data_IF_421738955199
#
_entry.id   IF_421738955199
#
_cell.length_a   1.000
_cell.length_b   1.000
_cell.length_c   1.000
_cell.angle_alpha   90.00
_cell.angle_beta   90.00
_cell.angle_gamma   90.00
#
_symmetry.space_group_name_H-M   'P 1'
#
loop_
_entity.id
_entity.type
_entity.pdbx_description
1 polymer ?
#
# COMPACT_ATOMS: atom_id res chain seq x y z
N UNK A 1 4.37 14.56 0.44
CA UNK A 1 4.37 13.72 0.83
C UNK A 1 4.62 12.59 -0.07
N UNK A 2 5.26 11.89 0.59
CA UNK A 2 5.70 10.55 -0.26
C UNK A 2 4.43 9.03 -0.44
N UNK A 3 3.84 9.00 -1.09
CA UNK A 3 2.76 7.73 -1.14
C UNK A 3 2.60 6.31 0.08
N UNK A 4 4.22 5.94 -0.01
CA UNK A 4 4.28 5.39 0.71
C UNK A 4 4.30 5.48 2.02
N UNK A 5 4.45 7.01 2.78
CA UNK A 5 4.40 7.27 4.05
C UNK A 5 3.12 7.61 4.57
N UNK A 6 1.67 7.94 3.60
CA UNK A 6 0.60 7.68 3.52
C UNK A 6 0.46 6.27 4.17
N UNK A 7 0.75 5.29 3.33
CA UNK A 7 -0.08 3.85 3.35
C UNK A 7 0.96 2.89 4.77
N UNK A 8 2.02 3.42 4.82
CA UNK A 8 2.68 3.29 6.55
C UNK A 8 2.03 3.99 7.37
N UNK A 9 0.77 4.61 7.23
CA UNK A 9 0.07 4.84 8.49
C UNK A 9 -1.58 4.46 8.28
N UNK A 10 -1.32 3.15 7.51
CA UNK A 10 -2.64 2.68 7.08
C UNK A 10 -2.63 1.67 8.40
N UNK A 11 -3.75 1.25 9.29
CA UNK A 11 -3.78 0.38 10.27
C UNK A 11 -3.45 -1.48 9.51
N UNK A 12 -2.64 -2.05 10.50
CA UNK A 12 -1.84 -2.87 9.75
C UNK A 12 -1.08 -3.13 8.82
N UNK A 13 -0.70 -1.80 8.20
CA UNK A 13 0.81 -1.94 7.55
C UNK A 13 1.52 -1.80 8.57
N UNK A 14 2.62 -2.90 8.29
CA UNK A 14 4.31 -2.67 9.03
C UNK A 14 5.25 -1.62 8.35
N UNK A 15 4.81 -2.00 6.61
CA UNK A 15 6.15 -0.86 6.13
C UNK A 15 5.60 -0.79 4.45
N UNK A 16 6.03 0.83 4.02
CA UNK A 16 5.43 0.57 2.28
C UNK A 16 6.81 1.48 1.86
N UNK A 17 6.93 0.80 0.54
CA UNK A 17 7.95 1.71 -0.42
C UNK A 17 7.61 1.49 -1.77
N UNK A 18 8.30 2.21 -2.88
CA UNK A 18 8.15 2.15 -4.14
C UNK A 18 9.10 1.39 -4.77
N UNK A 19 9.21 0.37 -5.27
CA UNK A 19 9.68 -0.01 -6.17
C UNK A 19 9.97 0.48 -7.97
N UNK A 20 10.44 1.55 -7.56
CA UNK A 20 10.92 1.91 -8.85
C UNK A 20 11.44 1.02 -10.46
N UNK A 21 12.02 -0.33 -9.87
CA UNK A 21 12.92 -0.80 -10.71
C UNK A 21 11.39 -1.80 -11.54
N UNK A 22 10.35 -2.49 -10.81
CA UNK A 22 9.04 -2.68 -10.96
C UNK A 22 7.78 -1.84 -11.27
N UNK A 23 8.05 -0.40 -10.92
CA UNK A 23 7.02 0.13 -11.08
C UNK A 23 5.78 -0.22 -10.43
N UNK A 24 6.25 -0.56 -8.82
CA UNK A 24 5.16 -1.21 -8.35
C UNK A 24 5.27 -0.27 -6.80
N UNK A 25 3.84 -0.28 -5.99
CA UNK A 25 4.39 0.02 -4.35
C UNK A 25 4.30 -1.87 -3.66
N UNK A 26 4.72 -1.70 -2.76
CA UNK A 26 5.41 -2.91 -2.14
C UNK A 26 4.57 -2.56 -0.53
N UNK A 27 4.09 -3.40 0.05
CA UNK A 27 3.34 -3.23 1.24
C UNK A 27 3.53 -4.46 2.09
N UNK A 28 4.06 -4.30 3.17
CA UNK A 28 4.55 -5.17 4.38
C UNK A 28 3.29 -5.07 4.93
N UNK A 29 2.81 -6.02 5.37
CA UNK A 29 1.51 -6.26 6.36
C UNK A 29 1.77 -7.50 7.20
N UNK A 30 0.62 -7.10 8.74
CA UNK A 30 0.66 -7.82 9.67
C UNK A 30 0.12 -9.42 9.24
N UNK A 31 0.53 -10.46 9.48
CA UNK A 31 -0.01 -11.16 9.22
C UNK A 31 -1.34 -11.95 9.51
N UNK A 32 -1.64 -11.00 10.43
CA UNK A 32 -2.55 -11.41 11.54
C UNK A 32 -4.12 -10.55 11.31
N UNK A 33 -4.00 -9.74 10.19
CA UNK A 33 -4.56 -8.69 9.13
C UNK A 33 -4.99 -9.60 8.35
N UNK A 34 -6.26 -9.82 7.66
CA UNK A 34 -6.59 -10.41 6.53
C UNK A 34 -6.10 -10.07 4.96
N UNK A 35 -5.89 -10.54 4.29
CA UNK A 35 -5.23 -9.39 2.77
C UNK A 35 -6.29 -8.84 2.43
N UNK A 36 -7.65 -9.67 2.22
CA UNK A 36 -8.48 -8.47 1.78
C UNK A 36 -8.43 -7.37 2.86
N UNK A 37 -8.88 -7.43 4.43
CA UNK A 37 -9.28 -6.30 4.72
C UNK A 37 -7.59 -5.26 4.24
N UNK A 38 -6.45 -5.93 4.51
CA UNK A 38 -5.59 -4.38 3.78
C UNK A 38 -5.36 -4.27 2.46
N UNK A 39 -5.70 -5.21 1.66
CA UNK A 39 -6.06 -4.05 -0.02
C UNK A 39 -7.13 -3.66 -0.07
N UNK A 40 -8.70 -3.37 0.78
CA UNK A 40 -9.45 -2.81 1.12
C UNK A 40 -8.80 -1.54 1.56
N UNK A 41 -8.16 -1.40 2.91
CA UNK A 41 -8.11 0.00 3.51
C UNK A 41 -6.67 0.79 2.61
N UNK A 42 -5.50 -0.20 1.86
CA UNK A 42 -4.44 0.33 0.99
C UNK A 42 -5.33 0.63 -0.30
N UNK A 43 -6.20 0.33 -0.46
CA UNK A 43 -6.81 0.80 -1.91
C UNK A 43 -7.40 1.97 -1.40
N UNK A 44 -8.39 2.01 -0.56
CA UNK A 44 -9.09 3.37 0.26
C UNK A 44 -7.75 4.83 0.54
N UNK A 45 -7.05 4.27 0.92
CA UNK A 45 -6.00 5.48 1.05
C UNK A 45 -5.26 5.86 0.25
N UNK A 46 -4.84 4.83 -1.19
CA UNK A 46 -4.38 5.51 -2.13
C UNK A 46 -5.71 6.10 -3.43
N UNK A 47 -7.11 6.23 -3.08
CA UNK A 47 -8.20 6.52 -3.67
C UNK A 47 -8.01 8.15 -3.07
N UNK A 48 -8.04 7.84 -1.91
CA UNK A 48 -8.33 9.62 -1.15
C UNK A 48 -6.91 10.60 -1.69
N UNK A 49 -6.16 9.59 -1.79
CA UNK A 49 -5.43 10.95 -2.68
C UNK A 49 -5.15 11.15 -3.72
N UNK A 50 -6.16 10.32 -4.84
CA UNK A 50 -6.27 10.75 -6.04
C UNK A 50 -4.90 10.15 -6.80
N UNK A 51 -3.75 9.06 -6.56
CA UNK A 51 -3.38 8.34 -6.68
C UNK A 51 -3.30 7.17 -7.78
N UNK A 52 -4.53 6.74 -7.57
CA UNK A 52 -4.78 5.76 -8.75
C UNK A 52 -4.01 5.52 -10.08
N UNK A 53 -4.06 6.53 -10.77
CA UNK A 53 -3.41 6.77 -11.98
C UNK A 53 -1.48 6.30 -11.87
N UNK A 54 -1.23 7.05 -10.41
CA UNK A 54 0.05 6.36 -9.95
C UNK A 54 0.80 5.05 -9.76
N UNK A 55 -0.23 4.51 -9.35
CA UNK A 55 0.46 3.27 -9.16
C UNK A 55 -0.72 2.11 -10.05
N UNK A 56 0.70 2.12 -10.79
CA UNK A 56 0.33 1.02 -11.79
C UNK A 56 -0.16 -1.10 -11.05
N UNK A 57 0.70 -1.15 -10.06
CA UNK A 57 0.85 -2.08 -9.06
C UNK A 57 1.03 -2.11 -8.04
N UNK A 58 0.52 -2.72 -6.99
CA UNK A 58 0.95 -3.08 -5.74
C UNK A 58 0.99 -4.73 -5.54
N UNK A 59 1.76 -4.88 -4.82
CA UNK A 59 2.40 -6.12 -3.96
C UNK A 59 2.26 -6.05 -2.46
N UNK A 60 1.31 -7.10 -2.01
CA UNK A 60 1.09 -7.26 -0.55
C UNK A 60 2.17 -8.99 0.19
N UNK A 61 2.72 -8.47 0.89
CA UNK A 61 3.71 -9.32 1.71
C UNK A 61 3.41 -9.43 3.17
N UNK A 62 3.18 -10.38 3.67
CA UNK A 62 2.44 -10.96 5.15
C UNK A 62 3.62 -11.68 5.67
#
# INVERSE_FOLDING_TARGET
MKIADRIKAVEGVDDAYWDGRNNRLVVYYCASTPLDTIKIRVSGAIGEAALQNAVEKITFIG
#
